data_IF_482245967559
#
_entry.id   IF_482245967559
#
_cell.length_a   1.000
_cell.length_b   1.000
_cell.length_c   1.000
_cell.angle_alpha   90.00
_cell.angle_beta   90.00
_cell.angle_gamma   90.00
#
_symmetry.space_group_name_H-M   'P 1'
#
loop_
_entity.id
_entity.type
_entity.pdbx_description
1 polymer ?
#
# COMPACT_ATOMS: atom_id res chain seq x y z
N UNK A 1 -4.66 47.10 53.78
CA UNK A 1 -3.98 46.47 52.15
C UNK A 1 -4.72 45.36 52.04
N UNK A 2 -4.83 45.41 50.65
CA UNK A 2 -5.96 43.97 50.64
C UNK A 2 -4.68 42.52 50.01
N UNK A 3 -5.33 41.07 50.47
CA UNK A 3 -4.47 40.25 50.10
C UNK A 3 -3.91 40.29 48.63
N UNK A 4 -4.89 40.60 47.78
CA UNK A 4 -4.98 40.34 46.20
C UNK A 4 -3.79 41.19 45.90
N UNK A 5 -3.50 42.65 46.92
CA UNK A 5 -2.59 43.63 46.15
C UNK A 5 -1.48 43.15 46.58
N UNK A 6 -0.95 42.54 47.38
CA UNK A 6 0.16 41.36 48.27
C UNK A 6 0.38 40.55 47.29
N UNK A 7 -0.14 39.81 46.96
CA UNK A 7 -0.15 38.36 46.15
C UNK A 7 0.19 38.82 44.65
N UNK A 8 -0.32 40.03 44.11
CA UNK A 8 -0.13 40.39 42.80
C UNK A 8 1.30 41.08 42.97
N UNK A 9 1.39 41.71 43.75
CA UNK A 9 3.07 42.32 44.12
C UNK A 9 3.87 41.08 43.96
N UNK A 10 3.54 40.12 44.98
CA UNK A 10 4.90 39.64 45.24
C UNK A 10 4.67 38.23 43.77
N UNK A 11 3.99 38.09 42.90
CA UNK A 11 3.66 37.27 41.51
C UNK A 11 4.21 38.62 40.47
N UNK A 12 3.94 39.56 40.79
CA UNK A 12 4.94 40.63 39.34
C UNK A 12 5.97 40.85 39.89
N UNK A 13 6.74 40.74 41.09
CA UNK A 13 8.63 40.84 41.92
C UNK A 13 8.86 39.73 41.11
N UNK A 14 8.58 38.29 41.15
CA UNK A 14 8.81 37.01 41.18
C UNK A 14 8.92 36.77 39.35
N UNK A 15 8.36 37.21 38.66
CA UNK A 15 8.18 37.24 37.24
C UNK A 15 9.04 38.23 36.96
N UNK A 16 9.24 39.73 37.37
CA UNK A 16 10.22 40.48 36.94
C UNK A 16 11.85 39.67 37.66
N UNK A 17 11.78 39.35 38.39
CA UNK A 17 13.51 38.83 38.40
C UNK A 17 13.64 37.14 38.04
N UNK A 18 12.31 36.58 37.49
CA UNK A 18 12.63 35.13 36.88
C UNK A 18 12.53 35.00 35.37
N UNK A 19 12.09 35.97 34.95
CA UNK A 19 11.88 36.80 33.18
C UNK A 19 12.96 37.62 32.69
N UNK A 20 14.32 36.76 32.63
CA UNK A 20 15.03 37.41 32.27
C UNK A 20 14.94 37.81 30.18
N UNK A 21 15.04 38.42 29.70
CA UNK A 21 14.78 38.57 28.38
C UNK A 21 15.45 37.67 27.16
N UNK A 22 16.65 37.24 27.83
CA UNK A 22 17.26 36.10 27.37
C UNK A 22 16.70 34.53 27.88
N UNK A 23 16.23 34.10 28.57
CA UNK A 23 15.62 33.24 29.10
C UNK A 23 14.15 32.98 27.87
N UNK A 24 13.41 34.20 27.48
CA UNK A 24 12.02 34.05 27.11
C UNK A 24 13.01 34.02 25.20
N UNK A 25 13.95 34.23 24.90
CA UNK A 25 14.51 33.98 23.54
C UNK A 25 14.94 32.66 23.25
N UNK A 26 15.57 32.31 24.47
CA UNK A 26 16.19 30.78 24.83
C UNK A 26 15.27 29.91 24.81
N UNK A 27 14.09 30.05 24.98
CA UNK A 27 13.15 28.85 25.10
C UNK A 27 12.08 28.88 23.78
N UNK A 28 11.81 30.02 23.01
CA UNK A 28 11.56 30.50 21.98
C UNK A 28 12.55 29.92 20.76
N UNK A 29 13.81 30.40 20.75
CA UNK A 29 14.66 29.32 20.05
C UNK A 29 14.72 27.86 20.19
N UNK A 30 14.54 27.36 21.66
CA UNK A 30 14.11 25.98 21.30
C UNK A 30 13.48 25.14 20.81
N UNK A 31 12.09 26.23 20.97
CA UNK A 31 11.11 25.53 20.94
C UNK A 31 10.77 25.83 18.99
N UNK A 32 11.21 26.68 18.16
CA UNK A 32 11.23 26.44 17.04
C UNK A 32 12.13 25.40 16.49
N UNK A 33 13.38 25.18 17.35
CA UNK A 33 14.32 24.23 16.94
C UNK A 33 13.85 22.83 17.00
N UNK A 34 13.58 22.90 17.81
CA UNK A 34 12.72 21.39 18.74
C UNK A 34 11.76 20.97 17.74
N UNK A 35 10.69 22.16 16.91
CA UNK A 35 9.77 21.88 16.15
C UNK A 35 9.83 21.43 14.67
N UNK A 36 10.94 21.72 14.17
CA UNK A 36 11.36 22.04 13.00
C UNK A 36 12.32 20.61 12.78
N UNK A 37 12.20 20.01 13.93
CA UNK A 37 13.13 18.70 13.90
C UNK A 37 12.17 17.56 14.08
N UNK A 38 10.26 17.92 14.06
CA UNK A 38 9.67 16.98 14.65
C UNK A 38 9.57 16.08 13.26
N UNK A 39 9.58 16.46 12.05
CA UNK A 39 9.57 16.08 10.25
C UNK A 39 10.49 14.97 10.12
N UNK A 40 12.39 15.28 10.76
CA UNK A 40 13.16 14.88 10.91
C UNK A 40 13.29 13.55 11.73
N UNK A 41 11.99 13.34 12.84
CA UNK A 41 12.12 12.30 13.62
C UNK A 41 11.76 10.97 12.64
N UNK A 42 11.92 10.01 12.65
CA UNK A 42 11.88 8.66 12.07
C UNK A 42 10.58 8.84 12.43
N UNK A 43 8.90 8.53 11.73
CA UNK A 43 8.30 8.57 12.01
C UNK A 43 8.40 6.65 12.08
N UNK A 44 8.27 6.53 13.56
CA UNK A 44 8.54 5.22 13.90
C UNK A 44 7.26 4.88 12.99
N UNK A 45 7.01 4.15 12.13
CA UNK A 45 6.07 3.30 11.79
C UNK A 45 6.04 2.01 12.00
N UNK A 46 4.78 2.39 13.60
CA UNK A 46 4.30 1.27 13.98
C UNK A 46 4.53 0.40 13.18
N UNK A 47 4.67 -0.57 13.86
CA UNK A 47 5.03 -1.94 12.84
C UNK A 47 3.19 -2.43 13.11
N UNK A 48 2.56 -2.19 12.52
CA UNK A 48 1.03 -2.43 13.04
C UNK A 48 1.07 -4.21 13.23
N UNK A 49 0.39 -3.94 14.69
CA UNK A 49 0.43 -5.85 14.56
C UNK A 49 0.17 -6.60 13.96
N UNK A 50 1.02 -8.00 13.43
CA UNK A 50 0.98 -8.54 12.57
C UNK A 50 -0.26 -9.03 12.35
N UNK A 51 -1.49 -8.58 11.47
CA UNK A 51 -2.07 -8.42 10.83
C UNK A 51 -1.70 -9.92 10.02
N UNK A 52 -2.41 -11.07 10.55
CA UNK A 52 -2.01 -12.63 9.42
C UNK A 52 -2.29 -12.08 8.21
N UNK A 53 -1.15 -12.34 7.56
CA UNK A 53 -1.48 -12.71 5.70
C UNK A 53 -1.04 -11.19 4.90
N UNK A 54 0.01 -10.73 5.34
CA UNK A 54 1.03 -10.22 4.47
C UNK A 54 2.38 -10.42 4.13
N UNK A 55 3.10 -10.12 3.16
CA UNK A 55 4.38 -10.61 2.63
C UNK A 55 5.64 -10.16 3.60
N UNK A 56 6.45 -10.39 4.26
CA UNK A 56 7.09 -10.30 5.22
C UNK A 56 8.12 -9.04 4.60
N UNK A 57 7.83 -7.99 5.60
CA UNK A 57 9.03 -6.32 5.51
C UNK A 57 8.05 -5.79 3.96
N UNK A 58 6.80 -5.81 3.91
CA UNK A 58 5.84 -5.22 3.30
C UNK A 58 4.46 -4.79 4.05
N UNK A 59 4.03 -3.89 4.66
CA UNK A 59 2.98 -3.60 5.07
C UNK A 59 1.85 -4.32 5.06
N UNK A 60 0.81 -4.90 5.33
CA UNK A 60 -0.09 -5.20 5.32
C UNK A 60 -1.16 -4.41 4.59
N UNK A 61 -1.75 -4.97 3.55
CA UNK A 61 -2.74 -3.47 2.76
C UNK A 61 -4.24 -4.32 3.15
N UNK A 62 -5.39 -3.25 3.00
CA UNK A 62 -6.72 -3.97 3.56
C UNK A 62 -7.06 -4.17 1.89
N UNK A 63 -8.24 -4.94 1.92
CA UNK A 63 -8.59 -5.96 0.60
C UNK A 63 -8.88 -4.59 -0.12
N UNK A 64 -9.89 -4.51 -1.60
CA UNK A 64 -9.43 -3.61 -2.73
C UNK A 64 -11.27 -2.87 -2.15
N UNK A 65 -11.98 -3.81 -1.72
CA UNK A 65 -13.34 -3.29 -1.73
C UNK A 65 -14.08 -4.38 -0.37
N UNK A 66 -14.72 -3.20 0.26
CA UNK A 66 -15.62 -3.96 1.38
C UNK A 66 -16.75 -4.75 0.50
N UNK A 67 -16.06 -5.67 1.53
CA UNK A 67 -16.75 -7.54 1.12
C UNK A 67 -15.81 -8.48 1.12
N UNK A 68 -15.13 -8.38 0.26
CA UNK A 68 -13.59 -8.92 0.13
C UNK A 68 -12.83 -9.46 1.68
N UNK A 69 -12.00 -10.39 1.66
CA UNK A 69 -11.12 -10.58 2.73
C UNK A 69 -10.20 -11.07 2.47
N UNK A 70 -9.13 -10.81 3.71
CA UNK A 70 -7.48 -11.06 3.37
C UNK A 70 -6.47 -9.59 2.94
N UNK A 71 -5.36 -9.76 2.65
CA UNK A 71 -4.55 -8.46 2.42
C UNK A 71 -4.19 -8.71 1.44
N UNK A 72 -4.04 -7.63 0.34
CA UNK A 72 -3.79 -7.52 -0.91
C UNK A 72 -1.98 -7.76 -0.87
N UNK A 73 -1.08 -8.10 0.06
CA UNK A 73 0.26 -8.33 -0.24
C UNK A 73 0.42 -9.64 0.22
N UNK A 74 -0.57 -11.03 0.47
CA UNK A 74 -1.11 -11.99 0.42
C UNK A 74 -0.64 -12.64 -0.62
N UNK A 75 -0.12 -13.96 -0.99
CA UNK A 75 -0.39 -14.08 -1.96
C UNK A 75 -1.41 -15.22 -2.43
N UNK A 76 -1.94 -15.44 -1.04
CA UNK A 76 -3.76 -15.93 -0.64
C UNK A 76 -4.46 -15.07 -0.71
N UNK A 77 -4.42 -13.85 -0.99
CA UNK A 77 -5.21 -13.14 -1.71
C UNK A 77 -6.54 -13.67 -2.84
N UNK A 78 -7.64 -14.28 -2.65
CA UNK A 78 -8.37 -14.54 -3.26
C UNK A 78 -8.10 -14.00 -4.55
N UNK A 79 -8.35 -13.01 -5.30
CA UNK A 79 -8.00 -12.57 -6.53
C UNK A 79 -6.22 -12.99 -7.51
N UNK A 80 -5.64 -13.49 -6.82
CA UNK A 80 -4.16 -13.87 -7.04
C UNK A 80 -4.69 -15.45 -7.49
N UNK A 81 -5.50 -16.20 -7.26
CA UNK A 81 -5.29 -17.38 -7.90
C UNK A 81 -4.77 -17.98 -9.01
N UNK A 82 -5.08 -17.43 -10.22
CA UNK A 82 -3.97 -17.26 -11.38
C UNK A 82 -2.54 -16.12 -11.55
N UNK A 83 -2.28 -15.46 -10.81
CA UNK A 83 -1.36 -14.10 -10.77
C UNK A 83 0.31 -15.19 -11.29
N UNK A 84 0.92 -14.48 -11.94
CA UNK A 84 2.41 -15.01 -11.48
C UNK A 84 3.33 -13.71 -11.75
N UNK A 85 4.02 -13.74 -10.52
CA UNK A 85 5.25 -12.42 -10.78
C UNK A 85 5.61 -12.07 -9.05
N UNK A 86 5.29 -10.92 -9.39
CA UNK A 86 5.53 -9.90 -8.11
C UNK A 86 4.03 -8.95 -8.34
N UNK A 87 3.14 -8.94 -7.10
CA UNK A 87 2.18 -8.31 -6.60
C UNK A 87 2.16 -6.57 -7.17
N UNK A 88 1.88 -5.63 -7.47
CA UNK A 88 1.59 -4.42 -7.22
C UNK A 88 1.49 -3.66 -6.16
N UNK A 89 0.61 -4.18 -5.39
CA UNK A 89 0.45 -3.67 -4.01
C UNK A 89 1.73 -3.77 -3.44
N UNK A 90 2.64 -4.71 -3.11
CA UNK A 90 3.84 -4.33 -3.07
C UNK A 90 4.77 -3.67 -3.12
N UNK A 91 4.52 -3.21 -4.38
CA UNK A 91 5.21 -1.81 -5.22
C UNK A 91 4.48 -0.54 -5.56
N UNK A 92 4.01 -0.05 -4.58
CA UNK A 92 3.28 1.34 -4.30
C UNK A 92 2.16 1.28 -5.16
N UNK A 93 1.89 0.27 -5.85
CA UNK A 93 0.48 0.35 -6.62
C UNK A 93 -0.29 -0.63 -5.72
N UNK A 94 -1.72 -0.91 -6.03
CA UNK A 94 -2.73 -1.89 -5.41
C UNK A 94 -2.77 -3.11 -5.70
N UNK A 95 -3.66 -4.00 -5.76
CA UNK A 95 -4.62 -4.90 -6.39
C UNK A 95 -5.19 -4.80 -7.64
N UNK A 96 -5.60 -3.15 -7.78
CA UNK A 96 -5.99 -3.08 -8.93
C UNK A 96 -5.70 -1.58 -9.60
N UNK A 97 -4.12 -1.36 -9.16
CA UNK A 97 -3.80 -0.10 -10.07
C UNK A 97 -2.47 -0.10 -9.88
N UNK A 98 -1.75 0.53 -11.22
CA UNK A 98 -0.20 0.65 -11.19
C UNK A 98 0.03 0.90 -10.04
N UNK A 99 1.73 0.73 -9.57
CA UNK A 99 2.50 1.70 -9.03
C UNK A 99 3.19 3.35 -9.60
N UNK A 100 3.26 4.16 -9.36
CA UNK A 100 2.90 5.38 -9.83
C UNK A 100 4.88 5.53 -10.95
N UNK A 101 4.27 6.23 -12.33
CA UNK A 101 5.72 5.70 -12.64
C UNK A 101 5.66 4.44 -13.86
N UNK A 102 4.72 3.93 -13.36
CA UNK A 102 4.01 3.09 -14.95
C UNK A 102 3.08 2.52 -15.52
N UNK A 103 2.95 1.98 -16.37
CA UNK A 103 1.60 1.82 -17.21
C UNK A 103 0.99 0.51 -17.33
N UNK A 104 -0.11 0.24 -17.00
CA UNK A 104 -1.27 -0.61 -17.35
C UNK A 104 -1.36 -0.92 -18.63
N UNK A 105 -0.61 -2.62 -18.78
CA UNK A 105 -1.07 -2.94 -20.35
C UNK A 105 -2.50 -3.11 -20.42
N UNK A 106 -3.03 -2.63 -22.04
CA UNK A 106 -4.02 -2.79 -22.39
C UNK A 106 -4.53 -4.54 -22.89
N UNK A 107 -3.71 -4.71 -22.72
CA UNK A 107 -3.79 -6.77 -22.88
C UNK A 107 -3.16 -7.40 -21.31
N UNK A 108 -4.74 -8.71 -21.65
CA UNK A 108 -4.00 -9.24 -19.98
C UNK A 108 -4.46 -10.75 -20.01
N UNK A 109 -3.95 -11.79 -19.35
CA UNK A 109 -4.60 -12.90 -19.25
C UNK A 109 -5.69 -12.94 -18.23
N UNK A 110 -6.46 -13.90 -18.63
CA UNK A 110 -7.55 -13.88 -17.83
C UNK A 110 -7.73 -15.14 -16.55
N UNK A 111 -7.96 -15.63 -15.11
CA UNK A 111 -7.96 -16.00 -14.46
C UNK A 111 -9.28 -16.23 -14.08
N UNK A 112 -10.22 -17.44 -13.10
CA UNK A 112 -11.47 -17.56 -12.72
C UNK A 112 -11.05 -17.86 -11.34
N UNK A 113 -11.26 -17.15 -10.24
CA UNK A 113 -11.35 -17.26 -9.15
C UNK A 113 -12.38 -17.24 -8.25
N UNK A 114 -12.28 -18.06 -7.33
CA UNK A 114 -13.54 -17.83 -6.39
C UNK A 114 -13.06 -16.69 -5.27
N UNK A 115 -14.46 -16.02 -5.00
CA UNK A 115 -13.88 -15.22 -3.79
C UNK A 115 -14.81 -16.08 -2.31
N UNK A 116 -14.24 -16.19 -1.34
CA UNK A 116 -14.63 -17.08 -0.03
C UNK A 116 -15.44 -16.33 0.55
N UNK A 117 -15.44 -14.97 0.42
CA UNK A 117 -16.55 -14.07 1.31
C UNK A 117 -17.99 -14.33 0.49
N UNK A 118 -18.15 -14.59 -0.46
CA UNK A 118 -19.72 -14.39 -1.28
C UNK A 118 -20.15 -16.19 -2.14
N UNK A 119 -18.90 -16.97 -1.99
CA UNK A 119 -18.59 -17.95 -2.63
C UNK A 119 -19.04 -17.76 -4.41
N UNK A 120 -18.82 -16.90 -5.05
CA UNK A 120 -19.01 -16.46 -6.49
C UNK A 120 -17.37 -16.88 -7.10
N UNK A 121 -17.57 -16.85 -8.46
CA UNK A 121 -16.50 -16.90 -9.20
C UNK A 121 -16.47 -16.01 -9.96
N UNK A 122 -15.29 -14.94 -10.28
CA UNK A 122 -14.92 -13.99 -10.66
C UNK A 122 -14.41 -14.02 -11.79
N UNK A 123 -14.26 -13.46 -12.70
CA UNK A 123 -13.60 -13.35 -13.96
C UNK A 123 -12.50 -12.46 -13.24
N UNK A 124 -11.16 -12.83 -13.29
CA UNK A 124 -10.38 -11.38 -12.30
C UNK A 124 -9.08 -11.26 -14.34
N UNK A 125 -8.99 -10.17 -14.33
CA UNK A 125 -7.95 -9.61 -15.52
C UNK A 125 -6.66 -9.09 -14.88
N UNK A 126 -5.62 -10.15 -15.02
CA UNK A 126 -4.16 -9.79 -14.62
C UNK A 126 -3.57 -9.05 -15.87
N UNK A 127 -3.32 -7.62 -15.54
CA UNK A 127 -2.72 -6.23 -16.24
C UNK A 127 -1.55 -6.44 -15.84
N UNK A 128 -0.64 -6.51 -15.87
CA UNK A 128 1.03 -5.90 -16.07
C UNK A 128 0.87 -4.55 -16.01
N UNK A 129 1.46 -3.90 -14.83
CA UNK A 129 2.59 -3.07 -15.15
C UNK A 129 3.56 -2.15 -15.81
N UNK A 130 3.91 -1.75 -16.14
CA UNK A 130 4.83 -1.81 -17.19
C UNK A 130 5.52 -0.90 -17.20
N UNK A 131 7.09 -0.23 -18.03
CA UNK A 131 7.49 0.81 -17.74
C UNK A 131 9.11 1.21 -17.13
N UNK A 132 9.22 -0.04 -15.96
CA UNK A 132 9.98 0.25 -14.78
C UNK A 132 10.54 -1.05 -14.42
N UNK A 133 11.87 -0.67 -14.32
CA UNK A 133 12.41 -2.68 -13.24
C UNK A 133 11.18 -3.21 -12.58
N UNK A 134 11.37 -4.83 -12.96
CA UNK A 134 10.91 -5.61 -11.96
C UNK A 134 10.64 -5.25 -10.57
N UNK A 135 9.89 -5.21 -10.47
CA UNK A 135 9.70 -5.48 -8.53
C UNK A 135 10.13 -6.68 -7.76
N UNK A 136 10.77 -6.73 -6.99
CA UNK A 136 11.40 -7.92 -6.21
C UNK A 136 10.44 -8.33 -5.06
N UNK A 137 9.68 -7.99 -5.07
CA UNK A 137 8.86 -8.31 -3.67
C UNK A 137 7.43 -8.75 -4.27
N UNK A 138 7.17 -9.82 -3.05
CA UNK A 138 5.50 -10.67 -3.16
C UNK A 138 5.29 -11.39 -4.48
N UNK A 139 6.50 -12.40 -4.83
CA UNK A 139 7.24 -12.99 -6.15
C UNK A 139 6.03 -14.21 -5.72
N UNK A 140 4.71 -14.29 -6.32
CA UNK A 140 3.63 -15.00 -6.19
C UNK A 140 3.49 -15.97 -7.36
N UNK A 141 3.37 -17.31 -7.36
CA UNK A 141 2.99 -18.35 -8.19
C UNK A 141 2.73 -19.54 -7.84
N UNK A 142 1.40 -19.06 -7.53
CA UNK A 142 0.21 -19.81 -7.29
C UNK A 142 -0.07 -21.33 -8.05
N UNK A 143 -0.09 -22.47 -7.58
CA UNK A 143 -0.58 -23.73 -8.96
C UNK A 143 -1.89 -23.17 -8.77
N UNK A 144 -2.05 -23.08 -10.50
CA UNK A 144 -3.05 -22.53 -10.90
C UNK A 144 -3.64 -23.43 -11.42
N UNK A 145 -4.89 -24.53 -11.19
CA UNK A 145 -5.07 -25.69 -11.97
C UNK A 145 -5.69 -25.29 -13.63
N UNK A 146 -5.99 -24.41 -13.27
CA UNK A 146 -6.45 -23.64 -14.56
C UNK A 146 -5.46 -23.35 -15.47
N UNK A 147 -4.69 -22.86 -15.09
CA UNK A 147 -3.37 -22.38 -15.81
C UNK A 147 -3.14 -22.95 -17.40
N UNK A 148 -3.20 -22.27 -18.70
CA UNK A 148 -3.35 -22.88 -20.34
C UNK A 148 -1.90 -23.02 -20.72
N UNK A 149 -1.78 -23.86 -21.63
CA UNK A 149 -0.14 -23.37 -22.22
C UNK A 149 -0.42 -22.26 -23.08
N UNK A 150 0.69 -21.62 -23.47
CA UNK A 150 1.17 -21.07 -24.51
C UNK A 150 0.00 -20.55 -25.98
N UNK A 151 0.48 -21.89 -26.64
CA UNK A 151 -0.75 -21.60 -27.19
C UNK A 151 -2.48 -21.18 -27.26
N UNK A 152 -2.62 -21.19 -25.99
CA UNK A 152 -3.94 -20.38 -25.24
C UNK A 152 -4.02 -19.23 -24.84
N UNK A 153 -3.01 -17.91 -25.10
CA UNK A 153 -2.74 -16.69 -25.05
C UNK A 153 -3.28 -16.22 -24.08
N UNK A 154 -4.65 -15.88 -24.31
CA UNK A 154 -6.00 -15.32 -22.94
C UNK A 154 -5.74 -16.07 -21.89
N UNK A 155 -5.40 -17.18 -21.65
CA UNK A 155 -5.55 -17.84 -20.26
C UNK A 155 -4.46 -18.25 -19.83
N UNK A 156 -2.83 -17.71 -20.49
CA UNK A 156 -1.96 -18.16 -20.28
C UNK A 156 -1.11 -17.35 -19.74
N UNK A 157 -0.71 -17.14 -18.26
CA UNK A 157 0.62 -16.65 -17.46
C UNK A 157 2.02 -16.90 -18.28
N UNK A 158 1.85 -17.48 -19.15
CA UNK A 158 3.56 -17.81 -19.56
C UNK A 158 4.07 -15.87 -20.44
N UNK A 159 3.22 -15.24 -20.93
CA UNK A 159 3.43 -14.27 -21.76
C UNK A 159 3.68 -12.57 -20.65
N UNK A 160 4.92 -12.10 -21.02
CA UNK A 160 4.68 -10.85 -20.19
C UNK A 160 3.55 -10.15 -21.43
N UNK A 161 2.54 -9.45 -20.52
CA UNK A 161 1.54 -8.96 -20.77
C UNK A 161 1.05 -6.95 -21.50
N UNK A 162 2.86 -6.39 -21.28
CA UNK A 162 3.41 -5.20 -21.70
C UNK A 162 2.52 -4.82 -23.27
N UNK A 163 2.45 -5.26 -24.10
CA UNK A 163 2.32 -5.46 -25.24
C UNK A 163 1.31 -4.28 -25.38
N UNK A 164 1.79 -3.39 -26.35
CA UNK A 164 0.55 -2.35 -26.43
C UNK A 164 0.63 -1.30 -25.45
N UNK A 165 1.21 -1.86 -24.40
CA UNK A 165 1.56 -0.64 -23.25
C UNK A 165 2.01 0.89 -23.80
N UNK A 166 2.80 0.62 -24.90
CA UNK A 166 3.99 1.66 -25.41
C UNK A 166 5.39 1.60 -24.71
N UNK A 167 4.94 0.17 -23.92
CA UNK A 167 6.15 0.08 -22.60
C UNK A 167 6.36 -1.26 -22.67
N UNK A 168 7.63 -2.30 -22.42
CA UNK A 168 7.43 -3.72 -22.55
C UNK A 168 8.52 -4.41 -21.67
N UNK A 169 9.15 -2.95 -20.73
CA UNK A 169 9.80 -3.75 -19.75
C UNK A 169 8.55 -3.82 -18.41
N UNK A 170 8.78 -5.39 -17.98
CA UNK A 170 7.40 -5.62 -16.91
C UNK A 170 8.03 -5.40 -15.43
N UNK A 171 7.04 -4.99 -14.57
CA UNK A 171 7.32 -4.06 -13.02
C UNK A 171 6.43 -4.77 -12.26
N UNK A 172 5.65 -5.59 -12.39
CA UNK A 172 4.59 -6.07 -11.36
C UNK A 172 3.29 -6.56 -12.48
N UNK A 173 2.58 -7.19 -11.59
CA UNK A 173 1.31 -7.91 -12.04
C UNK A 173 -0.20 -6.85 -11.28
N UNK A 174 -1.47 -6.91 -11.67
CA UNK A 174 -2.50 -6.17 -11.36
C UNK A 174 -3.31 -7.81 -10.89
N UNK A 175 -4.36 -7.49 -10.42
CA UNK A 175 -5.91 -8.28 -10.69
C UNK A 175 -7.02 -7.50 -10.39
N UNK A 176 -7.23 -7.32 -11.72
CA UNK A 176 -8.83 -6.54 -11.72
C UNK A 176 -10.18 -7.00 -12.18
N UNK A 177 -11.16 -7.32 -11.16
CA UNK A 177 -12.35 -8.07 -11.27
C UNK A 177 -12.74 -7.10 -12.32
N UNK A 178 -13.44 -7.95 -13.15
CA UNK A 178 -14.45 -7.51 -14.84
C UNK A 178 -15.27 -8.12 -14.70
N UNK A 179 -15.98 -9.37 -13.91
CA UNK A 179 -16.94 -9.29 -14.31
C UNK A 179 -17.36 -10.77 -13.09
N UNK A 180 -18.49 -11.35 -13.01
CA UNK A 180 -18.83 -12.81 -12.53
C UNK A 180 -18.75 -13.38 -12.98
N UNK A 181 -18.26 -14.56 -13.28
CA UNK A 181 -18.01 -16.00 -13.85
C UNK A 181 -19.38 -16.33 -14.10
N UNK A 182 -19.98 -16.55 -15.31
CA UNK A 182 -21.57 -17.60 -15.44
C UNK A 182 -20.60 -19.10 -15.55
N UNK A 183 -21.21 -20.43 -15.59
CA UNK A 183 -21.08 -21.59 -16.42
C UNK A 183 -21.55 -21.90 -17.25
N UNK A 184 -20.64 -22.20 -18.29
CA UNK A 184 -20.53 -22.40 -19.57
C UNK A 184 -21.76 -23.56 -19.52
N UNK A 185 -22.98 -23.56 -19.90
CA UNK A 185 -23.69 -24.83 -19.80
C UNK A 185 -23.08 -25.92 -21.35
#
# INVERSE_FOLDING_TARGET
MSFVEKLSEKITRQLAQRTSRRSLLGGLGSLLVGGAALPLLPVARVHADQEPGGYEGVAPRPPVSDGEEGSQTSCDYWRYCGIGGPLCACCGGSANACPPGTVMSPLSWIGTCLNPADDVYYIISYNDCCGKPTCKRCLCSPHDPNAKPPIRSQSSRAYLWCMGSGETTFTCSTSNVVGIAVQQK
#
